data_IF_914891775674
#
_entry.id   IF_914891775674
#
_cell.length_a   1.000
_cell.length_b   1.000
_cell.length_c   1.000
_cell.angle_alpha   90.00
_cell.angle_beta   90.00
_cell.angle_gamma   90.00
#
_symmetry.space_group_name_H-M   'P 1'
#
loop_
_entity.id
_entity.type
_entity.pdbx_description
1 polymer ?
#
# COMPACT_ATOMS: atom_id res chain seq x y z
N UNK A 1 12.06 -4.43 31.63
CA UNK A 1 10.81 -4.17 31.62
C UNK A 1 10.16 -3.67 33.15
N UNK A 2 10.77 -3.51 34.06
CA UNK A 2 10.29 -2.80 35.18
C UNK A 2 10.09 -1.27 35.18
N UNK A 3 11.38 -0.79 34.07
CA UNK A 3 11.70 0.56 34.39
C UNK A 3 10.61 1.35 33.47
N UNK A 4 9.57 0.70 32.91
CA UNK A 4 8.96 1.61 31.96
C UNK A 4 7.38 2.00 32.56
N UNK A 5 7.34 0.97 33.38
CA UNK A 5 6.06 0.83 34.25
C UNK A 5 5.85 1.62 35.28
N UNK A 6 6.83 2.40 36.20
CA UNK A 6 6.78 3.56 36.96
C UNK A 6 6.96 4.45 36.08
N UNK A 7 7.25 4.98 34.85
CA UNK A 7 7.18 6.37 34.12
C UNK A 7 5.80 6.86 33.97
N UNK A 8 5.22 5.64 33.21
CA UNK A 8 3.74 5.79 32.77
C UNK A 8 2.76 5.72 34.28
N UNK A 9 3.28 5.61 34.88
CA UNK A 9 2.22 5.68 36.44
C UNK A 9 2.76 7.16 36.92
N UNK A 10 3.81 7.64 37.16
CA UNK A 10 4.10 9.24 37.59
C UNK A 10 3.59 9.90 36.64
N UNK A 11 2.87 9.73 35.17
CA UNK A 11 2.45 10.77 34.52
C UNK A 11 0.74 10.84 34.93
N UNK A 12 0.03 9.76 35.43
CA UNK A 12 -0.80 9.68 36.04
C UNK A 12 -1.43 10.47 37.36
N UNK A 13 -0.40 10.60 37.94
CA UNK A 13 -0.17 10.90 39.33
C UNK A 13 -0.92 12.68 39.52
N UNK A 14 -1.82 13.69 38.35
CA UNK A 14 -2.24 14.86 38.57
C UNK A 14 -3.17 14.72 38.03
N UNK A 15 -4.14 13.80 38.47
CA UNK A 15 -5.78 14.38 37.84
C UNK A 15 -6.27 15.37 38.79
N UNK A 16 -6.22 16.73 37.91
CA UNK A 16 -7.14 17.41 38.33
C UNK A 16 -8.75 16.80 38.50
N UNK A 17 -9.47 17.06 39.79
CA UNK A 17 -10.56 16.00 39.78
C UNK A 17 -12.12 17.06 39.22
N UNK A 18 -12.43 16.89 38.21
CA UNK A 18 -13.92 17.21 37.95
C UNK A 18 -14.20 16.61 36.81
N UNK A 19 -14.19 15.20 36.37
CA UNK A 19 -15.21 14.55 35.43
C UNK A 19 -16.27 13.83 35.76
N UNK A 20 -16.83 13.86 36.67
CA UNK A 20 -17.81 13.10 36.56
C UNK A 20 -19.07 13.94 36.20
N UNK A 21 -19.88 13.38 35.45
CA UNK A 21 -20.72 14.01 34.23
C UNK A 21 -20.78 14.90 33.15
N UNK A 22 -20.61 14.09 32.11
CA UNK A 22 -21.26 14.37 30.51
C UNK A 22 -20.77 13.10 29.72
N UNK A 23 -21.37 11.91 29.97
CA UNK A 23 -21.53 11.59 28.60
C UNK A 23 -23.28 10.07 28.31
N UNK A 24 -23.78 10.82 28.35
CA UNK A 24 -24.94 10.21 27.35
C UNK A 24 -24.47 9.57 25.86
N UNK A 25 -24.79 8.22 25.77
CA UNK A 25 -24.31 8.16 24.86
C UNK A 25 -25.37 7.86 23.91
N UNK A 26 -24.70 8.87 22.47
CA UNK A 26 -25.94 8.66 21.52
C UNK A 26 -25.17 7.64 20.80
N UNK A 27 -26.12 6.41 20.53
CA UNK A 27 -25.69 5.28 19.82
C UNK A 27 -25.95 5.76 18.26
N UNK A 28 -25.47 7.14 17.80
CA UNK A 28 -24.99 7.04 16.39
C UNK A 28 -23.54 6.15 16.11
N UNK A 29 -23.36 5.22 15.94
CA UNK A 29 -22.26 4.38 15.96
C UNK A 29 -21.59 5.25 14.38
N UNK A 30 -20.44 5.72 14.89
CA UNK A 30 -19.33 5.57 13.79
C UNK A 30 -18.43 4.49 13.46
N UNK A 31 -19.13 3.66 12.38
CA UNK A 31 -18.73 2.50 11.91
C UNK A 31 -19.21 1.61 11.47
N UNK A 32 -18.59 0.59 10.83
CA UNK A 32 -19.38 -0.52 10.40
C UNK A 32 -20.30 -1.10 11.52
N UNK A 33 -21.44 -1.86 11.11
CA UNK A 33 -21.69 -2.60 12.59
C UNK A 33 -21.64 -4.29 12.31
N UNK A 34 -20.84 -4.30 13.08
CA UNK A 34 -20.15 -6.29 13.15
C UNK A 34 -20.83 -6.92 13.90
N UNK A 35 -22.20 -6.57 14.82
CA UNK A 35 -22.60 -7.37 15.96
C UNK A 35 -24.06 -7.59 15.04
N UNK A 36 -23.97 -7.57 13.82
CA UNK A 36 -25.64 -7.92 13.34
C UNK A 36 -25.22 -8.41 11.79
N UNK A 37 -25.66 -9.75 11.42
CA UNK A 37 -25.87 -10.03 10.33
C UNK A 37 -27.42 -10.47 9.93
N UNK A 38 -28.01 -9.76 9.30
CA UNK A 38 -29.64 -10.48 8.80
C UNK A 38 -29.70 -11.69 8.10
N UNK A 39 -30.90 -12.57 8.44
CA UNK A 39 -31.19 -13.55 8.17
C UNK A 39 -31.42 -14.10 7.02
N UNK A 40 -31.87 -12.91 6.19
CA UNK A 40 -32.16 -13.15 4.66
C UNK A 40 -31.17 -14.01 3.70
N UNK A 41 -31.04 -15.14 3.17
CA UNK A 41 -30.04 -15.56 2.02
C UNK A 41 -29.85 -14.73 1.25
N UNK A 42 -27.98 -15.20 1.47
CA UNK A 42 -27.32 -14.21 0.43
C UNK A 42 -26.65 -15.32 -0.82
N UNK A 43 -25.79 -14.99 -1.53
CA UNK A 43 -25.02 -15.59 -2.21
C UNK A 43 -23.87 -16.76 -1.19
N UNK A 44 -23.82 -16.38 -0.42
CA UNK A 44 -22.76 -17.43 0.71
C UNK A 44 -23.83 -18.31 1.26
N UNK A 45 -24.67 -18.51 1.20
CA UNK A 45 -25.94 -19.73 1.51
C UNK A 45 -26.56 -20.95 0.36
N UNK A 46 -25.54 -20.26 -1.33
CA UNK A 46 -25.01 -21.23 -2.06
C UNK A 46 -24.36 -22.46 -1.84
N UNK A 47 -24.84 -23.51 -1.74
CA UNK A 47 -24.32 -25.23 -1.20
C UNK A 47 -22.95 -25.16 -2.66
N UNK A 48 -22.92 -24.22 -4.11
CA UNK A 48 -22.15 -24.69 -4.57
C UNK A 48 -21.17 -23.57 -4.41
N UNK A 49 -21.31 -22.57 -3.50
CA UNK A 49 -20.02 -21.56 -3.98
C UNK A 49 -18.80 -21.87 -3.64
N UNK A 50 -17.82 -21.76 -4.33
CA UNK A 50 -16.35 -22.01 -3.84
C UNK A 50 -15.46 -20.57 -4.45
N UNK A 51 -14.47 -20.83 -3.49
CA UNK A 51 -13.40 -19.82 -3.14
C UNK A 51 -12.31 -20.74 -3.95
N UNK A 52 -12.51 -21.31 -4.58
CA UNK A 52 -11.01 -22.21 -4.93
C UNK A 52 -11.11 -21.63 -6.45
N UNK A 53 -9.76 -21.42 -6.83
CA UNK A 53 -9.44 -20.78 -8.35
C UNK A 53 -9.64 -22.10 -9.50
N UNK A 54 -10.27 -21.69 -10.46
CA UNK A 54 -9.99 -22.64 -11.77
C UNK A 54 -11.76 -23.59 -11.65
N UNK A 55 -12.42 -23.70 -10.42
CA UNK A 55 -13.66 -24.12 -10.53
C UNK A 55 -14.49 -23.32 -11.57
N UNK A 56 -15.89 -23.60 -11.02
CA UNK A 56 -17.23 -23.00 -11.68
C UNK A 56 -16.77 -21.35 -11.63
N UNK A 57 -17.13 -20.49 -13.07
CA UNK A 57 -16.73 -19.28 -12.44
C UNK A 57 -18.00 -18.49 -11.79
N UNK A 58 -17.68 -17.45 -11.13
CA UNK A 58 -18.85 -16.85 -10.23
C UNK A 58 -19.24 -15.93 -10.83
N UNK A 59 -20.77 -16.32 -11.15
CA UNK A 59 -21.70 -15.39 -12.07
C UNK A 59 -22.49 -15.12 -11.20
N UNK A 60 -22.99 -13.54 -11.90
CA UNK A 60 -23.77 -12.86 -11.43
C UNK A 60 -22.87 -11.63 -10.01
N UNK A 61 -22.11 -11.59 -10.39
CA UNK A 61 -21.19 -11.40 -9.19
C UNK A 61 -21.71 -10.13 -8.80
N UNK A 62 -22.04 -9.09 -9.79
CA UNK A 62 -22.13 -7.37 -9.31
C UNK A 62 -24.11 -7.81 -8.71
N UNK A 63 -24.64 -8.56 -9.10
CA UNK A 63 -26.42 -8.66 -8.42
C UNK A 63 -25.86 -9.24 -7.00
N UNK A 64 -24.79 -10.17 -7.00
CA UNK A 64 -25.16 -10.63 -5.33
C UNK A 64 -24.53 -9.96 -4.57
N UNK A 65 -23.10 -8.96 -4.86
CA UNK A 65 -22.47 -8.07 -4.26
C UNK A 65 -23.86 -6.59 -3.70
N UNK A 66 -24.32 -6.64 -4.58
CA UNK A 66 -25.36 -5.28 -3.88
C UNK A 66 -26.79 -5.64 -3.34
N UNK A 67 -27.06 -6.96 -4.14
CA UNK A 67 -27.90 -7.55 -2.66
C UNK A 67 -27.39 -7.53 -1.52
N UNK A 68 -26.43 -8.46 -1.08
CA UNK A 68 -25.51 -8.14 0.31
C UNK A 68 -25.26 -7.23 0.91
N UNK A 69 -24.97 -5.86 -0.06
CA UNK A 69 -24.73 -4.46 -0.16
C UNK A 69 -25.65 -3.96 1.01
N UNK A 70 -27.32 -4.09 0.43
CA UNK A 70 -28.06 -3.40 0.53
C UNK A 70 -29.11 -4.43 2.28
N UNK A 71 -28.39 -5.38 2.22
CA UNK A 71 -28.83 -6.23 3.66
C UNK A 71 -27.38 -5.34 4.69
N UNK A 72 -26.45 -5.22 4.43
CA UNK A 72 -25.45 -4.73 5.26
C UNK A 72 -25.23 -3.16 4.93
N UNK A 73 -25.73 -2.23 5.18
CA UNK A 73 -26.20 -0.77 4.78
C UNK A 73 -24.74 -0.08 5.44
N UNK A 74 -24.51 -0.27 6.66
CA UNK A 74 -23.29 0.07 7.20
C UNK A 74 -22.14 -0.04 6.44
N UNK A 75 -21.64 -0.90 5.60
CA UNK A 75 -20.84 -1.46 4.74
C UNK A 75 -20.64 -0.46 3.39
N UNK A 76 -21.92 0.02 3.24
CA UNK A 76 -22.63 0.68 1.51
C UNK A 76 -21.82 1.75 1.85
N UNK A 77 -21.21 2.58 2.95
CA UNK A 77 -21.23 3.84 3.38
C UNK A 77 -19.73 4.76 2.25
N UNK A 78 -18.84 3.84 1.80
CA UNK A 78 -17.71 4.47 1.17
C UNK A 78 -17.77 3.51 -0.25
N UNK A 79 -17.53 4.21 -1.67
CA UNK A 79 -16.64 3.68 -2.53
C UNK A 79 -15.32 3.72 -2.39
N UNK A 80 -14.67 4.16 -1.41
CA UNK A 80 -13.59 4.71 -1.20
C UNK A 80 -12.42 3.17 -0.06
N UNK A 81 -13.23 2.32 -0.14
CA UNK A 81 -12.50 1.08 0.84
C UNK A 81 -11.82 -0.02 -0.53
N UNK A 82 -10.76 0.12 0.33
CA UNK A 82 -9.62 -0.38 -0.13
C UNK A 82 -8.95 -1.90 0.52
N UNK A 83 -9.02 -3.08 -0.10
CA UNK A 83 -8.40 -3.80 0.67
C UNK A 83 -7.07 -3.98 0.08
N UNK A 84 -6.12 -3.62 0.52
CA UNK A 84 -4.47 -3.91 0.03
C UNK A 84 -4.27 -4.98 0.66
N UNK A 85 -3.78 -5.94 -0.53
CA UNK A 85 -3.18 -8.15 -0.94
C UNK A 85 -1.92 -7.57 -1.01
N UNK A 86 -1.21 -8.32 0.16
CA UNK A 86 0.22 -8.60 -0.11
C UNK A 86 0.44 -10.33 0.24
N UNK A 87 1.55 -10.62 -0.24
CA UNK A 87 1.94 -12.15 0.38
C UNK A 87 3.33 -12.38 0.30
N UNK A 88 4.09 -13.53 1.05
CA UNK A 88 4.92 -13.92 0.93
C UNK A 88 5.09 -15.64 0.97
N UNK A 89 5.94 -16.42 0.14
CA UNK A 89 6.00 -17.49 0.66
C UNK A 89 5.63 -18.57 2.01
N UNK A 90 5.15 -19.43 2.09
CA UNK A 90 5.29 -20.32 3.40
C UNK A 90 6.15 -20.13 4.21
N UNK A 91 7.47 -20.83 3.59
CA UNK A 91 8.71 -21.33 3.95
C UNK A 91 9.27 -20.33 4.31
N UNK A 92 10.68 -20.42 5.20
CA UNK A 92 11.79 -19.51 5.80
C UNK A 92 12.41 -19.51 4.52
N UNK A 93 12.96 -17.63 4.09
CA UNK A 93 14.08 -17.52 3.23
C UNK A 93 14.82 -18.34 3.16
N UNK A 94 15.56 -18.13 1.81
CA UNK A 94 16.96 -19.14 1.38
C UNK A 94 17.76 -18.36 2.05
N UNK A 95 17.75 -17.11 1.69
CA UNK A 95 18.69 -15.64 2.17
C UNK A 95 18.26 -15.48 3.83
N UNK A 96 19.10 -15.91 4.46
CA UNK A 96 18.68 -15.34 5.94
C UNK A 96 17.98 -14.34 6.55
N UNK A 97 18.80 -12.94 5.67
CA UNK A 97 18.04 -11.39 5.97
C UNK A 97 16.98 -11.59 5.64
N UNK A 98 16.80 -12.29 4.52
CA UNK A 98 15.14 -11.89 3.60
C UNK A 98 13.94 -12.19 4.23
N UNK A 99 13.64 -13.00 5.17
CA UNK A 99 12.60 -12.34 6.15
C UNK A 99 12.55 -11.61 7.38
N UNK A 100 13.95 -11.12 7.35
CA UNK A 100 14.08 -9.73 8.33
C UNK A 100 13.23 -8.51 7.26
N UNK A 101 13.78 -8.33 6.21
CA UNK A 101 13.44 -7.60 5.09
C UNK A 101 12.20 -7.44 4.84
N UNK A 102 11.26 -8.82 4.32
CA UNK A 102 9.94 -9.27 4.17
C UNK A 102 9.03 -8.88 5.44
N UNK A 103 9.47 -8.62 7.02
CA UNK A 103 8.80 -8.60 7.88
C UNK A 103 8.91 -6.18 7.73
N UNK A 104 10.08 -5.91 7.63
CA UNK A 104 10.07 -4.97 7.41
C UNK A 104 9.29 -4.17 6.01
N UNK A 105 9.19 -4.78 5.35
CA UNK A 105 8.06 -4.51 4.35
C UNK A 105 7.04 -4.32 4.39
N UNK A 106 6.74 -5.33 5.08
CA UNK A 106 5.14 -5.50 5.46
C UNK A 106 5.20 -4.29 7.09
N UNK A 107 5.61 -4.24 7.77
CA UNK A 107 4.82 -3.36 8.27
C UNK A 107 4.74 -1.81 7.38
N UNK A 108 6.00 -1.36 7.10
CA UNK A 108 5.79 0.07 5.41
C UNK A 108 4.23 -0.17 4.86
N UNK A 109 3.93 -1.27 4.61
CA UNK A 109 2.27 -1.81 4.05
C UNK A 109 1.08 -1.23 5.35
N UNK A 110 1.52 -1.92 6.49
CA UNK A 110 0.75 -2.02 7.71
C UNK A 110 0.94 -0.07 7.81
N UNK A 111 1.72 0.69 8.32
CA UNK A 111 1.68 1.81 8.25
C UNK A 111 1.13 2.76 7.78
N UNK A 112 1.47 2.48 6.05
CA UNK A 112 0.39 3.29 5.09
C UNK A 112 -1.00 3.07 5.06
N UNK A 113 -1.75 1.50 5.14
CA UNK A 113 -2.74 1.02 5.34
C UNK A 113 -3.46 2.02 6.74
N UNK A 114 -2.50 2.14 7.87
CA UNK A 114 -3.17 2.79 8.89
C UNK A 114 -3.53 4.18 8.82
N UNK A 115 -2.46 5.00 8.40
CA UNK A 115 -2.92 6.36 7.63
C UNK A 115 -3.76 6.27 6.71
N UNK A 116 -4.11 5.79 5.66
CA UNK A 116 -5.34 6.03 5.07
C UNK A 116 -6.33 5.41 5.22
N UNK A 117 -6.59 4.62 6.10
CA UNK A 117 -7.73 4.27 6.46
C UNK A 117 -7.70 2.66 6.09
N UNK A 118 -7.18 2.72 5.25
CA UNK A 118 -7.48 0.64 4.37
C UNK A 118 -7.30 -0.34 5.18
N UNK A 119 -8.10 -1.80 4.73
CA UNK A 119 -7.36 -2.64 5.38
C UNK A 119 -6.34 -3.50 4.95
N UNK A 120 -5.83 -4.45 5.21
CA UNK A 120 -4.75 -5.42 4.84
C UNK A 120 -4.93 -6.34 4.86
N UNK A 121 -4.67 -7.31 4.34
CA UNK A 121 -4.73 -8.92 4.13
C UNK A 121 -2.90 -9.26 3.24
N UNK A 122 -2.60 -9.65 4.37
CA UNK A 122 -1.41 -10.77 4.34
C UNK A 122 -1.51 -12.43 4.49
N UNK A 123 -1.21 -12.75 3.34
CA UNK A 123 -0.84 -14.57 2.78
C UNK A 123 0.79 -14.79 2.57
N UNK A 124 0.42 -16.30 3.52
CA UNK A 124 1.46 -16.55 3.33
C UNK A 124 1.14 -18.50 3.28
N UNK A 125 0.53 -18.78 2.90
CA UNK A 125 -0.17 -20.01 1.83
C UNK A 125 -0.73 -19.74 0.74
N UNK A 126 -0.51 -21.20 0.12
CA UNK A 126 -0.45 -21.41 -1.49
C UNK A 126 -2.35 -21.96 -1.05
N UNK A 127 -3.07 -20.97 -2.03
CA UNK A 127 -4.20 -21.55 -2.14
C UNK A 127 -4.58 -22.09 -3.49
N UNK A 128 -3.91 -22.55 -4.01
CA UNK A 128 -4.13 -23.78 -5.63
C UNK A 128 -2.54 -24.29 -5.57
N UNK A 129 -1.95 -24.92 -5.98
CA UNK A 129 -1.06 -26.45 -5.67
C UNK A 129 -0.34 -25.95 -7.49
N UNK A 130 -1.29 -25.48 -8.14
CA UNK A 130 -0.93 -25.15 -10.39
C UNK A 130 -0.39 -23.72 -9.82
N UNK A 131 -1.02 -22.89 -9.26
CA UNK A 131 -0.25 -21.48 -9.25
C UNK A 131 0.53 -21.15 -8.26
N UNK A 132 1.97 -21.35 -8.65
CA UNK A 132 3.03 -21.26 -7.81
C UNK A 132 3.64 -20.21 -8.05
N UNK A 133 4.48 -19.77 -7.21
CA UNK A 133 4.78 -18.14 -6.83
C UNK A 133 4.14 -16.95 -7.42
N UNK A 134 4.93 -16.01 -8.71
CA UNK A 134 4.16 -14.90 -8.83
C UNK A 134 2.43 -15.33 -9.48
N UNK A 135 2.09 -16.18 -9.90
CA UNK A 135 0.85 -16.91 -10.35
C UNK A 135 -0.06 -17.21 -8.66
N UNK A 136 0.52 -17.08 -7.73
CA UNK A 136 -0.26 -17.36 -6.49
C UNK A 136 -1.09 -16.36 -6.30
N UNK A 137 -0.81 -15.04 -6.63
CA UNK A 137 -1.77 -13.69 -6.11
C UNK A 137 -3.40 -14.16 -7.21
N UNK A 138 -3.38 -14.74 -8.09
CA UNK A 138 -4.69 -14.71 -8.71
C UNK A 138 -5.71 -15.85 -7.88
N UNK A 139 -5.44 -16.92 -7.53
CA UNK A 139 -6.42 -17.27 -5.90
C UNK A 139 -6.87 -16.79 -5.20
N UNK A 140 -5.42 -15.98 -4.72
CA UNK A 140 -6.10 -15.15 -3.62
C UNK A 140 -6.93 -13.66 -3.87
N UNK A 141 -6.16 -12.97 -4.81
CA UNK A 141 -7.50 -12.42 -5.47
C UNK A 141 -8.63 -12.27 -5.59
N UNK A 142 -8.91 -13.19 -6.37
CA UNK A 142 -10.09 -14.44 -6.64
C UNK A 142 -11.35 -14.61 -5.06
N UNK A 143 -9.94 -15.11 -4.25
CA UNK A 143 -10.96 -15.31 -2.90
C UNK A 143 -10.97 -13.79 -1.96
N UNK A 144 -10.53 -13.21 -2.12
CA UNK A 144 -10.77 -11.82 -1.15
C UNK A 144 -11.31 -10.99 -1.84
N UNK A 145 -11.77 -11.01 -3.01
CA UNK A 145 -13.30 -10.54 -3.91
C UNK A 145 -14.27 -11.10 -3.32
N UNK A 146 -14.47 -12.36 -3.17
CA UNK A 146 -15.61 -12.91 -2.65
C UNK A 146 -15.69 -12.69 -1.13
N UNK A 147 -14.83 -12.73 -0.34
CA UNK A 147 -14.48 -12.77 1.34
C UNK A 147 -14.77 -11.36 1.44
N UNK A 148 -14.51 -10.04 1.11
CA UNK A 148 -14.90 -9.13 1.08
C UNK A 148 -15.67 -7.99 0.13
N UNK A 149 -16.64 -8.62 -0.16
CA UNK A 149 -18.13 -7.69 -0.64
C UNK A 149 -18.38 -6.36 -0.44
N UNK A 150 -17.85 -6.06 0.86
CA UNK A 150 -17.50 -4.46 1.25
C UNK A 150 -16.12 -3.82 0.98
N UNK A 151 -15.59 -4.24 0.13
CA UNK A 151 -14.78 -3.64 -0.62
C UNK A 151 -14.62 -3.31 -1.55
N UNK A 152 -14.34 -2.00 -2.09
CA UNK A 152 -14.43 -2.23 -4.25
C UNK A 152 -13.26 -1.96 -4.78
N UNK A 153 -12.45 -1.81 -3.80
CA UNK A 153 -11.08 -2.03 -4.59
C UNK A 153 -10.00 -2.92 -3.74
N UNK A 154 -9.59 -3.84 -4.40
CA UNK A 154 -8.57 -4.88 -3.90
C UNK A 154 -7.39 -4.76 -4.61
N UNK A 155 -6.50 -3.97 -3.53
CA UNK A 155 -4.83 -3.88 -4.47
C UNK A 155 -3.86 -4.70 -3.84
N UNK A 156 -3.58 -5.18 -5.38
CA UNK A 156 -2.50 -6.33 -4.52
C UNK A 156 -1.12 -5.12 -4.70
N UNK A 157 0.01 -5.66 -3.98
CA UNK A 157 1.71 -4.69 -3.90
C UNK A 157 2.09 -6.04 -3.29
N UNK A 158 3.60 -6.09 -4.26
CA UNK A 158 3.88 -7.28 -3.68
C UNK A 158 4.81 -6.74 -2.53
N UNK A 159 5.82 -8.04 -2.04
CA UNK A 159 6.58 -8.02 -1.07
C UNK A 159 7.72 -7.07 -0.63
N UNK A 160 8.16 -6.92 -2.14
CA UNK A 160 9.29 -6.34 -2.28
C UNK A 160 9.09 -4.93 -3.30
N UNK A 161 7.58 -4.25 -3.30
CA UNK A 161 7.33 -3.07 -3.34
C UNK A 161 7.37 -2.45 -2.10
N UNK A 162 8.10 -0.93 -1.71
CA UNK A 162 8.40 -0.32 -1.09
C UNK A 162 7.24 0.96 -1.06
N UNK A 163 6.17 1.50 -0.18
CA UNK A 163 5.25 2.56 -0.49
C UNK A 163 6.38 3.54 0.10
N UNK A 164 6.65 4.72 -0.61
CA UNK A 164 7.87 5.40 -0.25
C UNK A 164 7.32 7.39 0.04
N UNK A 165 5.82 7.18 -0.30
CA UNK A 165 5.45 8.38 -0.15
C UNK A 165 4.02 7.94 0.82
N UNK A 166 4.26 8.11 2.08
CA UNK A 166 3.32 7.38 3.25
C UNK A 166 1.81 8.65 3.35
N UNK A 167 2.14 9.83 2.47
CA UNK A 167 0.66 11.01 2.68
C UNK A 167 0.04 10.42 1.32
N UNK A 168 0.89 10.34 0.00
CA UNK A 168 0.03 10.11 -1.17
C UNK A 168 -1.04 9.66 -0.86
N UNK A 169 -2.63 10.11 -1.32
CA UNK A 169 -3.64 9.69 -1.57
C UNK A 169 -3.83 8.88 -2.56
N UNK A 170 -4.74 7.52 -3.24
CA UNK A 170 -4.50 7.05 -4.44
C UNK A 170 -6.18 7.75 -4.90
N UNK A 171 -5.70 8.54 -6.18
CA UNK A 171 -6.93 9.39 -6.36
C UNK A 171 -8.39 7.85 -7.23
N UNK A 172 -8.85 7.68 -6.40
CA UNK A 172 -9.79 6.35 -6.78
C UNK A 172 -10.90 6.98 -8.02
N UNK A 173 -11.77 8.25 -7.36
CA UNK A 173 -12.43 8.84 -8.40
C UNK A 173 -12.16 8.69 -9.91
N UNK A 174 -10.71 8.94 -10.48
CA UNK A 174 -10.36 9.05 -11.60
C UNK A 174 -10.69 7.40 -12.56
N UNK A 175 -10.61 6.60 -11.50
CA UNK A 175 -10.32 5.28 -12.25
C UNK A 175 -12.15 4.58 -11.81
N UNK A 176 -13.04 5.24 -12.04
CA UNK A 176 -14.60 4.83 -11.30
C UNK A 176 -15.03 4.35 -12.67
N UNK A 177 -15.17 4.81 -13.98
CA UNK A 177 -15.37 3.45 -15.19
C UNK A 177 -14.25 2.44 -15.50
N UNK A 178 -13.30 2.33 -14.70
CA UNK A 178 -12.42 1.14 -14.98
C UNK A 178 -12.79 0.19 -13.50
N UNK A 179 -11.95 -1.24 -14.44
CA UNK A 179 -12.52 -2.40 -13.22
C UNK A 179 -10.65 -2.38 -13.01
N UNK A 180 -9.70 -2.41 -13.83
CA UNK A 180 -8.82 -2.39 -13.31
C UNK A 180 -7.83 -1.13 -13.62
N UNK A 181 -6.59 -1.56 -12.69
CA UNK A 181 -5.50 -0.16 -12.85
C UNK A 181 -4.28 -0.64 -13.09
N UNK A 182 -3.40 -0.35 -13.83
CA UNK A 182 -1.70 -0.86 -14.08
C UNK A 182 -1.19 0.14 -14.13
N UNK A 183 0.03 0.17 -13.56
CA UNK A 183 0.89 1.01 -14.69
C UNK A 183 1.47 0.69 -15.38
N UNK A 184 1.84 1.85 -16.63
CA UNK A 184 2.35 1.53 -17.95
C UNK A 184 1.75 2.58 -18.79
N UNK A 185 2.13 2.52 -20.26
CA UNK A 185 2.33 3.63 -20.89
C UNK A 185 1.67 3.07 -22.25
N UNK A 186 0.58 3.54 -23.21
CA UNK A 186 -0.35 2.84 -23.59
C UNK A 186 0.62 2.72 -25.16
N UNK A 187 1.15 3.65 -25.67
CA UNK A 187 2.56 3.77 -26.72
C UNK A 187 2.95 2.15 -26.41
N UNK A 188 3.46 2.25 -25.44
CA UNK A 188 4.93 0.95 -25.35
C UNK A 188 3.71 -0.55 -25.19
N UNK A 189 2.81 -0.49 -24.52
CA UNK A 189 1.80 -1.43 -25.27
C UNK A 189 1.49 -1.92 -26.17
N UNK A 190 1.16 -0.86 -26.81
CA UNK A 190 0.50 -1.36 -28.48
C UNK A 190 1.30 -1.11 -29.78
N UNK A 191 1.93 -0.18 -29.52
CA UNK A 191 3.10 0.09 -30.60
C UNK A 191 4.06 -0.72 -30.55
N UNK A 192 5.02 -0.83 -29.66
CA UNK A 192 6.13 -1.52 -29.18
C UNK A 192 6.20 -2.73 -28.38
N UNK A 193 5.02 -3.07 -28.02
CA UNK A 193 4.74 -4.67 -27.37
C UNK A 193 5.50 -4.84 -26.75
N UNK A 194 6.28 -3.99 -25.55
CA UNK A 194 7.30 -4.17 -25.21
C UNK A 194 6.87 -4.94 -23.77
N UNK A 195 7.38 -6.03 -23.13
CA UNK A 195 7.45 -6.82 -21.95
C UNK A 195 7.26 -5.94 -20.88
N UNK A 196 7.93 -4.29 -21.02
CA UNK A 196 8.18 -3.31 -19.59
C UNK A 196 6.79 -2.49 -20.08
N UNK A 197 5.67 -2.41 -20.85
CA UNK A 197 4.90 -1.73 -20.84
C UNK A 197 4.28 -1.64 -20.02
N UNK A 198 3.69 -2.33 -18.88
CA UNK A 198 3.09 -2.61 -18.11
C UNK A 198 3.65 -3.03 -16.66
N UNK A 199 2.91 -2.72 -15.07
CA UNK A 199 3.40 -3.90 -14.15
C UNK A 199 2.56 -4.38 -13.59
N UNK A 200 2.83 -6.08 -13.30
CA UNK A 200 1.73 -6.30 -12.81
C UNK A 200 2.16 -7.18 -11.14
N UNK A 201 2.90 -6.40 -10.85
CA UNK A 201 4.01 -7.13 -9.59
C UNK A 201 4.92 -7.99 -9.62
N UNK A 202 5.92 -7.87 -10.17
CA UNK A 202 7.01 -8.70 -10.45
C UNK A 202 7.17 -8.90 -11.74
N UNK A 203 8.82 -9.12 -12.31
CA UNK A 203 8.61 -9.52 -14.25
C UNK A 203 10.25 -9.52 -14.16
N UNK A 204 10.56 -11.06 -14.96
CA UNK A 204 11.61 -11.35 -15.20
C UNK A 204 11.64 -12.79 -15.66
N UNK A 205 11.47 -12.93 -17.27
CA UNK A 205 12.05 -14.18 -17.97
C UNK A 205 10.70 -15.59 -18.04
N UNK A 206 10.02 -15.39 -19.01
CA UNK A 206 9.22 -16.68 -19.41
C UNK A 206 7.77 -16.31 -19.13
N UNK A 207 6.65 -17.04 -19.81
CA UNK A 207 5.50 -16.96 -19.02
C UNK A 207 4.55 -16.55 -18.00
N UNK A 208 5.17 -15.44 -17.54
CA UNK A 208 5.20 -14.55 -16.44
C UNK A 208 3.88 -13.88 -16.27
N UNK A 209 3.12 -13.45 -15.38
CA UNK A 209 1.64 -13.04 -15.03
C UNK A 209 1.69 -11.36 -15.91
N UNK A 210 2.84 -10.73 -15.58
CA UNK A 210 2.81 -9.31 -16.50
C UNK A 210 2.56 -9.70 -17.91
N UNK A 211 3.27 -10.49 -18.56
CA UNK A 211 3.91 -11.09 -19.95
C UNK A 211 2.03 -11.73 -20.47
N UNK A 212 1.69 -12.06 -19.50
CA UNK A 212 0.34 -12.81 -19.72
C UNK A 212 -0.99 -11.62 -19.87
N UNK A 213 -0.67 -10.86 -19.11
CA UNK A 213 -1.77 -9.37 -19.07
C UNK A 213 -1.68 -8.69 -20.63
N UNK A 214 0.04 -8.23 -20.51
CA UNK A 214 0.33 -8.06 -22.11
C UNK A 214 -0.27 -8.57 -23.07
N UNK A 215 0.39 -9.72 -23.23
CA UNK A 215 -0.73 -10.55 -24.74
C UNK A 215 -2.00 -10.52 -24.29
N UNK A 216 -3.38 -10.69 -23.46
CA UNK A 216 -4.04 -10.48 -23.26
C UNK A 216 -4.92 -9.14 -23.95
N UNK A 217 -3.98 -8.02 -23.07
CA UNK A 217 -4.65 -7.16 -23.83
C UNK A 217 -4.27 -6.55 -25.22
N UNK A 218 -3.05 -7.31 -26.04
CA UNK A 218 -2.65 -7.16 -27.30
C UNK A 218 -3.61 -7.85 -27.95
N UNK A 219 -4.21 -9.12 -27.45
CA UNK A 219 -5.16 -10.24 -28.72
C UNK A 219 -6.02 -9.67 -28.27
N UNK A 220 -6.75 -9.21 -26.72
CA UNK A 220 -8.54 -8.86 -26.92
C UNK A 220 -8.52 -7.51 -26.29
N UNK A 221 -7.96 -6.86 -26.79
CA UNK A 221 -8.24 -5.12 -27.12
C UNK A 221 -9.34 -4.79 -26.79
N UNK A 222 -10.38 -5.14 -27.79
CA UNK A 222 -11.70 -4.62 -27.71
C UNK A 222 -12.42 -5.14 -26.89
N UNK A 223 -11.57 -6.18 -25.78
CA UNK A 223 -12.78 -7.22 -24.91
C UNK A 223 -12.68 -6.19 -23.86
N UNK A 224 -11.56 -5.67 -23.30
CA UNK A 224 -10.60 -6.15 -22.17
C UNK A 224 -9.98 -4.07 -21.92
N UNK A 225 -9.69 -3.50 -22.91
CA UNK A 225 -9.13 -2.34 -22.88
C UNK A 225 -9.73 -1.44 -22.20
N UNK A 226 -11.14 -1.21 -22.78
CA UNK A 226 -11.85 -0.01 -21.62
C UNK A 226 -12.53 -0.18 -21.02
N UNK A 227 -11.89 -1.28 -20.25
CA UNK A 227 -12.22 -1.73 -18.66
C UNK A 227 -10.95 -0.93 -18.15
N UNK A 228 -9.79 -0.74 -18.47
CA UNK A 228 -8.64 -0.82 -17.69
C UNK A 228 -7.65 0.33 -18.34
N UNK A 229 -7.58 0.96 -16.75
CA UNK A 229 -6.56 2.46 -16.81
C UNK A 229 -5.19 1.95 -16.76
N UNK A 230 -4.63 2.22 -17.82
CA UNK A 230 -3.19 2.49 -17.51
C UNK A 230 -2.11 3.84 -17.10
N UNK A 231 -1.80 3.64 -15.62
CA UNK A 231 -1.48 4.99 -14.61
C UNK A 231 -0.11 5.42 -15.21
N UNK A 232 0.23 6.23 -15.43
CA UNK A 232 1.76 6.94 -15.64
C UNK A 232 1.74 8.49 -15.46
N UNK A 233 0.92 9.21 -14.38
CA UNK A 233 0.70 10.66 -13.89
C UNK A 233 1.91 10.29 -12.42
N UNK A 234 1.66 8.99 -11.93
CA UNK A 234 2.61 8.96 -10.88
C UNK A 234 3.19 7.73 -10.72
N UNK A 235 3.93 6.57 -9.79
CA UNK A 235 4.53 5.78 -9.48
C UNK A 235 3.63 4.67 -8.52
N UNK A 236 2.14 4.35 -9.36
CA UNK A 236 1.95 3.44 -9.04
C UNK A 236 2.76 2.04 -9.11
N UNK A 237 3.80 2.05 -9.89
CA UNK A 237 4.95 1.24 -9.96
C UNK A 237 6.10 2.14 -10.24
N UNK A 238 7.49 2.47 -9.40
CA UNK A 238 8.60 2.77 -9.43
C UNK A 238 9.46 1.74 -9.81
N UNK A 239 10.65 1.53 -10.65
CA UNK A 239 11.67 1.19 -10.75
C UNK A 239 12.77 1.43 -9.95
N UNK A 240 12.92 0.73 -9.07
CA UNK A 240 13.90 1.10 -7.95
C UNK A 240 15.12 2.30 -7.99
N UNK A 241 15.98 1.28 -9.61
CA UNK A 241 17.08 1.89 -10.19
C UNK A 241 17.39 3.01 -10.60
N UNK A 242 15.84 3.83 -11.22
CA UNK A 242 15.74 5.05 -11.29
C UNK A 242 15.73 6.26 -9.94
N UNK A 243 15.49 5.60 -9.09
CA UNK A 243 14.54 6.42 -8.35
C UNK A 243 16.04 6.33 -6.62
N UNK A 244 16.55 5.81 -6.21
CA UNK A 244 17.01 5.02 -4.79
C UNK A 244 18.26 6.33 -5.08
N UNK A 245 18.98 6.50 -5.95
CA UNK A 245 19.93 7.51 -6.01
C UNK A 245 19.51 9.16 -5.34
N UNK A 246 17.91 9.17 -6.03
CA UNK A 246 17.31 10.69 -6.08
C UNK A 246 16.86 10.86 -4.67
N UNK A 247 16.91 9.66 -3.38
CA UNK A 247 15.81 9.96 -2.60
C UNK A 247 16.05 10.72 -1.30
N UNK A 248 17.60 10.74 -1.78
CA UNK A 248 18.74 12.09 -0.39
C UNK A 248 17.86 13.57 -0.95
N UNK A 249 18.03 13.91 -1.98
CA UNK A 249 17.44 14.95 -2.81
C UNK A 249 16.22 15.27 -2.71
N UNK A 250 15.39 14.13 -2.73
CA UNK A 250 13.97 14.32 -2.91
C UNK A 250 13.64 15.07 -0.94
N UNK A 251 14.26 13.55 -0.31
CA UNK A 251 14.23 14.61 0.99
C UNK A 251 14.20 15.57 1.55
N UNK A 252 15.25 16.50 1.33
CA UNK A 252 15.76 17.66 0.92
C UNK A 252 14.76 19.04 0.28
N UNK A 253 14.35 18.47 -0.19
CA UNK A 253 13.35 19.11 -1.13
C UNK A 253 12.62 19.80 -0.10
N UNK A 254 11.85 18.31 0.35
CA UNK A 254 10.59 18.21 1.53
C UNK A 254 11.00 19.27 2.44
N UNK A 255 11.86 18.60 3.00
CA UNK A 255 12.41 19.75 4.27
C UNK A 255 12.95 20.96 3.56
N UNK A 256 13.04 21.50 2.56
CA UNK A 256 13.24 23.62 2.20
C UNK A 256 11.60 23.97 2.38
N UNK A 257 10.31 23.05 1.90
CA UNK A 257 9.32 23.17 1.69
C UNK A 257 9.04 23.34 2.91
N UNK A 258 9.11 22.39 4.29
CA UNK A 258 8.70 22.45 5.92
C UNK A 258 9.15 23.62 6.37
N UNK A 259 10.48 23.45 6.37
CA UNK A 259 11.46 25.25 6.90
C UNK A 259 10.48 26.17 6.33
N UNK A 260 10.21 26.33 5.14
CA UNK A 260 10.01 27.44 4.34
C UNK A 260 8.29 27.90 4.78
N UNK A 261 7.28 26.80 5.41
CA UNK A 261 5.61 26.91 5.70
C UNK A 261 5.67 26.30 7.09
N UNK A 262 5.37 27.38 7.97
CA UNK A 262 4.99 27.74 9.59
C UNK A 262 4.49 26.57 9.96
N UNK A 263 3.28 26.41 9.35
CA UNK A 263 2.37 25.31 9.24
C UNK A 263 2.23 24.10 9.35
N UNK A 264 3.40 23.71 8.24
CA UNK A 264 4.34 22.33 8.13
C UNK A 264 4.95 21.99 9.42
N UNK A 265 5.89 23.11 10.19
CA UNK A 265 6.68 22.76 11.21
C UNK A 265 5.82 22.08 12.67
N UNK A 266 4.63 22.45 12.18
CA UNK A 266 3.15 22.31 13.54
C UNK A 266 3.19 20.56 14.24
N UNK A 267 3.84 20.32 14.93
CA UNK A 267 3.37 19.06 15.47
C UNK A 267 1.60 18.68 15.45
N UNK A 268 1.34 17.77 15.02
CA UNK A 268 0.05 17.00 14.95
C UNK A 268 -0.25 15.86 14.64
N UNK A 269 -1.57 14.98 15.26
CA UNK A 269 -1.83 13.92 15.31
C UNK A 269 -1.08 13.26 14.43
N UNK A 270 -1.14 11.56 14.12
CA UNK A 270 -0.65 11.14 12.70
C UNK A 270 -2.40 10.71 12.01
N UNK A 271 -3.66 10.96 12.54
CA UNK A 271 -4.79 11.17 11.96
C UNK A 271 -4.87 12.52 11.23
N UNK A 272 -4.15 13.71 11.27
CA UNK A 272 -4.13 14.27 10.43
C UNK A 272 -2.89 13.92 9.05
N UNK A 273 -2.44 13.14 9.36
CA UNK A 273 -1.26 13.05 8.23
C UNK A 273 -1.38 13.83 6.53
N UNK A 274 -2.76 12.88 6.55
CA UNK A 274 -3.13 13.35 5.16
C UNK A 274 -3.28 15.02 4.51
N UNK A 275 -3.80 15.70 5.68
CA UNK A 275 -4.03 16.99 6.17
C UNK A 275 -3.05 17.92 4.97
N UNK A 276 -2.18 17.38 6.19
CA UNK A 276 -0.51 18.38 6.00
C UNK A 276 0.40 17.42 4.98
N UNK A 277 0.29 16.45 4.22
CA UNK A 277 0.39 15.94 2.90
C UNK A 277 0.16 16.48 2.09
N UNK A 278 -1.15 16.94 1.60
CA UNK A 278 -1.95 17.41 0.70
C UNK A 278 -1.64 19.52 0.66
N UNK A 279 -1.48 19.19 1.75
CA UNK A 279 -0.87 21.05 2.02
C UNK A 279 0.75 20.84 1.38
N UNK A 280 1.88 20.04 1.46
CA UNK A 280 2.84 20.15 1.35
C UNK A 280 3.11 19.69 -0.20
N UNK A 281 2.49 18.75 -0.71
CA UNK A 281 2.33 18.66 -2.21
C UNK A 281 1.81 19.85 -3.18
N UNK A 282 0.58 20.51 -2.28
CA UNK A 282 0.43 21.82 -3.02
C UNK A 282 1.75 22.88 -3.12
N UNK A 283 2.55 22.69 -2.18
CA UNK A 283 3.47 23.97 -1.89
C UNK A 283 4.75 23.38 -2.97
N UNK A 284 5.12 21.87 -2.62
CA UNK A 284 6.04 21.68 -3.39
C UNK A 284 5.80 21.53 -5.47
N UNK A 285 4.40 21.64 -5.67
CA UNK A 285 3.90 22.29 -6.55
C UNK A 285 3.99 23.42 -7.26
N UNK A 286 3.43 24.00 -6.39
CA UNK A 286 3.70 26.08 -6.22
C UNK A 286 5.42 26.61 -6.76
N UNK A 287 6.51 25.54 -6.12
CA UNK A 287 7.35 26.21 -6.37
C UNK A 287 8.16 25.35 -7.39
N UNK A 288 7.34 24.86 -7.85
CA UNK A 288 8.10 23.95 -9.22
C UNK A 288 9.09 22.62 -8.53
N UNK A 289 9.15 22.34 -7.54
CA UNK A 289 10.04 20.72 -7.12
C UNK A 289 9.41 19.73 -7.88
N UNK A 290 8.21 19.36 -8.29
CA UNK A 290 8.07 18.60 -9.34
C UNK A 290 8.46 18.89 -10.66
N UNK A 291 9.15 19.72 -11.24
CA UNK A 291 9.77 19.97 -12.59
C UNK A 291 11.20 19.62 -12.25
N UNK A 292 11.59 19.72 -11.05
CA UNK A 292 13.01 19.57 -10.75
C UNK A 292 13.08 18.03 -10.39
N UNK A 293 12.10 16.57 -10.81
CA UNK A 293 12.56 15.25 -10.22
C UNK A 293 12.58 15.57 -8.97
N UNK A 294 12.39 16.40 -7.88
CA UNK A 294 12.02 16.18 -6.68
C UNK A 294 10.93 15.71 -5.70
N UNK A 295 9.74 15.78 -6.61
CA UNK A 295 8.70 15.10 -5.94
C UNK A 295 8.92 13.48 -5.68
N UNK A 296 8.51 12.91 -4.00
CA UNK A 296 8.14 11.42 -4.07
C UNK A 296 7.40 10.62 -5.01
N UNK A 297 8.33 9.43 -5.20
CA UNK A 297 7.81 8.60 -5.71
C UNK A 297 6.75 7.94 -4.79
N UNK A 298 5.74 7.26 -5.50
CA UNK A 298 4.74 6.79 -4.63
C UNK A 298 4.89 5.25 -4.11
N UNK A 299 5.48 4.42 -5.07
CA UNK A 299 5.90 3.08 -5.08
C UNK A 299 7.21 3.31 -6.02
N UNK A 300 8.37 2.38 -4.75
CA UNK A 300 9.51 1.76 -5.33
C UNK A 300 9.84 1.08 -5.36
N UNK A 301 9.76 -0.24 -6.30
CA UNK A 301 9.54 -1.70 -6.55
C UNK A 301 10.96 -2.34 -6.72
N UNK A 302 11.26 -3.12 -5.71
CA UNK A 302 12.91 -3.40 -5.97
C UNK A 302 12.60 -5.11 -7.38
N UNK A 303 12.27 -5.02 -7.77
CA UNK A 303 11.99 -5.91 -9.09
C UNK A 303 13.51 -6.50 -9.50
N UNK A 304 13.27 -7.72 -9.56
CA UNK A 304 15.08 -8.69 -9.48
C UNK A 304 15.94 -8.74 -8.33
N UNK A 305 15.48 -7.82 -7.02
CA UNK A 305 16.37 -7.87 -6.12
C UNK A 305 16.33 -9.44 -5.23
N UNK A 306 15.17 -9.77 -5.44
CA UNK A 306 14.64 -11.03 -4.70
C UNK A 306 15.16 -11.82 -3.42
N UNK A 307 14.77 -10.82 -2.66
CA UNK A 307 15.28 -10.75 -1.11
C UNK A 307 15.21 -12.11 -0.26
N UNK A 308 14.45 -12.67 -0.83
CA UNK A 308 14.19 -13.80 -0.21
C UNK A 308 14.73 -15.29 -0.60
N UNK A 309 14.82 -15.37 -1.64
CA UNK A 309 15.68 -16.38 -2.65
C UNK A 309 16.92 -16.21 -2.39
N UNK A 310 17.17 -14.73 -2.55
CA UNK A 310 18.61 -14.60 -2.72
C UNK A 310 19.29 -14.67 -4.25
N UNK A 311 18.46 -15.25 -4.96
CA UNK A 311 18.80 -15.44 -6.53
C UNK A 311 18.62 -13.89 -7.22
N UNK A 312 19.10 -12.88 -6.70
CA UNK A 312 18.81 -11.59 -7.49
C UNK A 312 19.31 -11.53 -8.80
N UNK A 313 18.93 -10.44 -10.03
CA UNK A 313 19.11 -10.41 -11.14
C UNK A 313 20.55 -9.82 -11.40
N UNK A 314 21.23 -10.57 -12.13
CA UNK A 314 22.99 -10.54 -12.51
C UNK A 314 23.46 -9.38 -12.90
N UNK A 315 22.17 -8.14 -13.13
CA UNK A 315 22.26 -7.19 -13.78
C UNK A 315 22.61 -6.27 -12.22
N UNK A 316 22.51 -6.29 -11.43
CA UNK A 316 22.52 -5.68 -10.19
C UNK A 316 23.31 -6.32 -8.99
N UNK A 317 24.24 -5.81 -7.95
CA UNK A 317 24.64 -6.05 -6.79
C UNK A 317 23.49 -6.55 -5.78
N UNK A 318 23.87 -7.49 -4.75
CA UNK A 318 23.21 -7.51 -3.73
C UNK A 318 23.43 -6.37 -2.75
N UNK A 319 24.62 -5.89 -2.72
CA UNK A 319 24.51 -4.42 -1.52
C UNK A 319 24.11 -3.59 -2.48
N UNK A 320 23.61 -3.54 -3.68
CA UNK A 320 22.51 -1.94 -4.20
C UNK A 320 21.56 -2.26 -3.96
N UNK A 321 20.67 -3.85 -4.18
CA UNK A 321 19.45 -3.85 -3.65
C UNK A 321 19.35 -3.78 -2.25
N UNK A 322 20.19 -4.11 -1.02
CA UNK A 322 19.67 -4.38 -0.13
C UNK A 322 20.16 -2.77 0.55
N UNK A 323 21.11 -2.05 0.20
CA UNK A 323 21.33 -0.40 0.85
C UNK A 323 20.37 0.27 -0.06
N UNK A 324 19.60 0.13 -1.37
CA UNK A 324 18.09 0.88 -1.66
C UNK A 324 17.09 0.23 -0.99
N UNK A 325 16.79 -1.20 -0.74
CA UNK A 325 15.30 -1.28 -0.23
C UNK A 325 15.98 -0.51 1.86
N UNK A 326 16.85 -0.28 2.22
CA UNK A 326 17.17 0.54 3.70
C UNK A 326 16.57 1.91 3.26
N UNK A 327 17.27 2.44 2.35
CA UNK A 327 17.00 3.82 2.08
C UNK A 327 15.39 4.04 1.97
N UNK A 328 15.20 3.42 1.01
CA UNK A 328 13.62 3.69 0.43
C UNK A 328 12.54 3.48 1.64
N UNK A 329 12.65 2.27 2.69
CA UNK A 329 11.95 1.88 4.17
C UNK A 329 12.36 3.20 5.00
N UNK A 330 13.65 3.56 5.29
CA UNK A 330 13.85 4.40 5.98
C UNK A 330 13.01 5.84 5.89
N UNK A 331 13.33 6.41 4.59
CA UNK A 331 12.50 7.27 4.13
C UNK A 331 11.29 7.93 4.65
N UNK A 332 10.35 6.38 4.07
CA UNK A 332 9.18 5.85 4.24
C UNK A 332 8.71 5.95 5.67
N UNK A 333 9.41 5.46 6.51
CA UNK A 333 9.52 5.43 7.92
C UNK A 333 9.49 6.65 8.55
N UNK A 334 10.22 7.18 8.31
CA UNK A 334 11.01 9.02 8.99
C UNK A 334 9.60 9.81 8.76
N UNK A 335 8.70 9.69 7.34
CA UNK A 335 7.26 10.03 7.51
C UNK A 335 6.42 9.49 8.82
N UNK A 336 6.26 8.39 9.06
CA UNK A 336 5.52 7.94 9.97
C UNK A 336 6.62 8.53 11.37
N UNK A 337 7.87 8.37 11.79
CA UNK A 337 8.21 8.58 13.00
C UNK A 337 8.34 9.86 13.09
N UNK A 338 8.39 10.85 12.06
CA UNK A 338 7.92 12.57 12.49
C UNK A 338 7.03 12.68 13.53
N UNK A 339 5.56 11.94 13.08
CA UNK A 339 4.67 12.24 14.09
C UNK A 339 4.68 11.34 15.77
N UNK A 340 5.28 10.76 15.60
CA UNK A 340 6.60 10.02 17.04
C UNK A 340 7.19 10.73 17.41
N UNK A 341 8.26 12.21 16.90
CA UNK A 341 8.79 12.75 17.42
C UNK A 341 10.40 12.48 17.26
N UNK A 342 10.19 11.18 16.37
CA UNK A 342 11.85 10.55 15.92
C UNK A 342 11.90 11.04 14.22
N UNK A 343 13.28 10.54 13.79
CA UNK A 343 13.74 10.44 12.53
C UNK A 343 15.11 9.64 12.72
N UNK A 344 15.23 9.05 11.08
CA UNK A 344 16.26 8.12 10.93
C UNK A 344 17.74 9.31 10.64
N UNK A 345 18.48 9.76 11.08
CA UNK A 345 19.67 10.59 10.97
C UNK A 345 20.23 10.09 9.47
N UNK A 346 20.32 8.36 9.62
CA UNK A 346 21.29 7.66 8.33
C UNK A 346 20.76 7.30 8.29
N UNK A 347 19.86 6.81 6.79
CA UNK A 347 19.25 6.33 5.60
C UNK A 347 19.95 4.41 5.33
N UNK A 348 20.81 4.33 5.68
CA UNK A 348 21.62 3.00 5.45
C UNK A 348 21.30 2.42 7.18
N UNK A 349 21.27 3.47 8.09
CA UNK A 349 21.22 2.51 9.33
C UNK A 349 19.86 2.83 10.45
N UNK A 350 19.59 1.40 9.97
CA UNK A 350 17.65 1.04 10.22
C UNK A 350 17.14 0.95 11.72
N UNK A 351 18.25 1.29 12.58
CA UNK A 351 18.42 1.13 14.03
C UNK A 351 17.92 2.00 15.04
N UNK A 352 19.03 3.15 14.81
CA UNK A 352 19.12 4.70 15.26
C UNK A 352 18.00 5.56 14.89
N UNK A 353 17.36 6.25 15.88
CA UNK A 353 16.80 7.29 16.10
C UNK A 353 16.69 8.35 16.60
N UNK A 354 16.96 9.40 15.93
CA UNK A 354 17.44 11.01 16.88
C UNK A 354 16.01 11.73 17.16
N UNK A 355 15.69 12.08 18.46
CA UNK A 355 14.89 13.00 18.96
C UNK A 355 14.71 14.39 17.76
N UNK A 356 13.66 14.92 17.56
CA UNK A 356 13.10 15.81 16.36
C UNK A 356 13.10 16.93 17.19
N UNK A 357 13.62 18.32 16.99
CA UNK A 357 12.94 19.25 17.87
C UNK A 357 11.89 19.74 17.91
N UNK A 358 11.20 20.47 18.73
CA UNK A 358 10.15 21.29 18.81
C UNK A 358 10.31 22.72 17.73
N UNK A 359 9.22 22.51 16.46
CA UNK A 359 9.51 23.32 15.11
C UNK A 359 10.39 22.50 14.26
N UNK A 360 10.85 20.98 14.39
CA UNK A 360 11.58 20.84 12.75
C UNK A 360 10.85 20.81 11.66
N UNK A 361 11.34 20.81 10.30
CA UNK A 361 12.74 21.63 10.13
C UNK A 361 12.50 23.12 10.30
N UNK A 362 13.65 23.78 11.48
CA UNK A 362 13.90 25.22 11.61
C UNK A 362 14.68 25.73 10.79
#
# INVERSE_FOLDING_TARGET
MALSLVWALLTFINPSTSIDNIITWSTGGCGPDLGSDPSEPTFYDDQNLSYAFGEEPMKDWDLKRREWLKLHPSFAASEEKVLLVTGSQPNVCKNPVGDHLQLRLFKNKVDYCRIHGHEIFYNNVLLNQKGTGFWAKYPLLRASMLAHPEAEWIWWVDSDAVLTDMEFKLPLERYKDHNLVVHGWWNMLYEEKSWTSLNAGQGISGSDDQSALIYLLIKEKDRWADRIYLESEYNLHGYWLGIVDGLDKIGEGYMEIDRAVDLLRRRHAEKMSLFYGAMREKHMKDRGFWKENVRRPFVTHFTGCEPCSGEHNSMYTWEACWNGMQKALNIADNQVLSRFGFVHPDLLNSSLVSPLPFDFPA
#
